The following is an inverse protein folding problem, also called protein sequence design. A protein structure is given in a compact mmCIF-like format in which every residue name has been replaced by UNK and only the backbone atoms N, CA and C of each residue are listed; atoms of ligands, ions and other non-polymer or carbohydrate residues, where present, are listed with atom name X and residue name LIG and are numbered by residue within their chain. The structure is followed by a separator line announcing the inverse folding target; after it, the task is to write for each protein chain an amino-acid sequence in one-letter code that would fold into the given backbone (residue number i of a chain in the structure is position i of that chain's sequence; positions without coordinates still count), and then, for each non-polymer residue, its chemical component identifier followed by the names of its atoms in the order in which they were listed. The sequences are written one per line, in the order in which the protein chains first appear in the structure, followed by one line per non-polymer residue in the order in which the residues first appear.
data_IF_565698672721
#
_entry.id   IF_565698672721
#
_cell.length_a   1.000
_cell.length_b   1.000
_cell.length_c   1.000
_cell.angle_alpha   90.00
_cell.angle_beta   90.00
_cell.angle_gamma   90.00
#
_symmetry.space_group_name_H-M   'P 1'
#
loop_
_entity.id
_entity.type
_entity.pdbx_description
1 polymer ?
#
# COMPACT_ATOMS: atom_id res chain seq x y z
N UNK A 1 -11.70 -13.34 1.57
CA UNK A 1 -12.02 -12.12 2.68
C UNK A 1 -10.91 -10.73 2.50
N UNK A 2 -11.49 -9.46 2.31
CA UNK A 2 -10.54 -8.75 1.82
C UNK A 2 -9.66 -8.58 3.29
N UNK A 3 -8.45 -8.59 3.32
CA UNK A 3 -7.68 -8.45 4.53
C UNK A 3 -8.01 -6.60 4.97
N UNK A 4 -8.83 -6.94 6.24
CA UNK A 4 -9.41 -5.94 6.96
C UNK A 4 -8.10 -5.23 7.73
N UNK A 5 -7.06 -6.01 7.63
CA UNK A 5 -6.01 -4.39 8.62
C UNK A 5 -4.49 -4.79 8.13
N UNK A 6 -4.03 -3.80 7.99
CA UNK A 6 -2.64 -3.82 7.79
C UNK A 6 -1.97 -3.49 8.86
N UNK A 7 -0.79 -3.79 8.95
CA UNK A 7 0.58 -3.64 9.76
C UNK A 7 1.59 -2.86 9.48
N UNK A 8 1.96 -2.09 10.44
CA UNK A 8 2.91 -1.23 10.06
C UNK A 8 4.43 -1.68 9.62
N UNK A 9 4.77 -2.91 10.66
CA UNK A 9 5.85 -3.42 10.50
C UNK A 9 5.79 -4.50 9.19
N UNK A 10 4.74 -4.64 8.66
CA UNK A 10 4.42 -5.55 7.27
C UNK A 10 4.54 -4.85 6.15
N UNK A 11 4.31 -3.38 6.29
CA UNK A 11 4.96 -2.57 5.34
C UNK A 11 6.27 -1.82 5.28
N UNK A 12 6.70 -1.96 6.53
CA UNK A 12 7.98 -1.52 6.74
C UNK A 12 8.52 -2.75 5.92
N UNK A 13 8.75 -4.26 6.20
CA UNK A 13 9.41 -4.97 5.85
C UNK A 13 9.29 -5.09 4.19
N UNK A 14 8.04 -5.22 4.26
CA UNK A 14 7.84 -5.37 2.58
C UNK A 14 8.41 -4.43 1.08
N UNK A 15 8.75 -3.07 2.43
CA UNK A 15 9.10 -1.68 1.62
C UNK A 15 10.25 -1.59 1.62
N UNK A 16 11.22 -2.18 2.61
CA UNK A 16 12.72 -2.19 3.58
C UNK A 16 13.37 -1.84 2.17
N UNK A 17 13.62 -2.83 1.02
CA UNK A 17 14.57 -2.82 0.33
C UNK A 17 14.56 -1.60 -0.83
N UNK A 18 13.12 -0.81 -1.23
CA UNK A 18 12.79 -0.33 -1.86
C UNK A 18 13.07 1.08 -1.57
N UNK A 19 12.72 1.19 -0.03
CA UNK A 19 12.49 2.97 0.00
C UNK A 19 13.79 3.14 1.46
N UNK A 20 14.27 1.89 1.88
CA UNK A 20 15.62 2.00 2.62
C UNK A 20 15.27 2.95 3.86
N UNK A 21 14.18 2.90 4.44
CA UNK A 21 13.70 3.55 5.51
C UNK A 21 14.22 2.99 6.99
N UNK A 22 13.84 3.78 7.97
CA UNK A 22 14.45 3.43 9.22
C UNK A 22 13.58 3.48 10.30
N UNK A 23 13.32 2.81 11.18
CA UNK A 23 11.87 2.71 12.48
C UNK A 23 12.59 4.04 13.49
N UNK A 24 12.15 4.82 13.76
CA UNK A 24 12.73 5.73 14.50
C UNK A 24 11.60 5.91 16.14
N UNK A 25 10.35 5.87 15.61
CA UNK A 25 9.83 5.51 16.94
C UNK A 25 8.58 4.90 16.66
N UNK A 26 7.26 4.60 17.72
CA UNK A 26 6.51 3.94 17.96
C UNK A 26 6.73 2.58 17.99
N UNK A 27 7.50 2.07 18.57
CA UNK A 27 8.02 0.54 18.04
C UNK A 27 7.19 -0.21 19.45
N UNK A 28 6.52 0.31 20.18
CA UNK A 28 5.37 -0.16 21.33
C UNK A 28 4.42 -0.63 20.50
N UNK A 29 3.76 -0.92 19.42
CA UNK A 29 2.70 -0.90 19.05
C UNK A 29 2.94 -1.37 17.18
N UNK A 30 3.71 -2.59 16.99
CA UNK A 30 4.27 -2.73 15.36
C UNK A 30 2.86 -2.87 14.92
N UNK A 31 1.83 -3.74 15.38
CA UNK A 31 0.29 -3.97 14.78
C UNK A 31 -0.87 -2.76 15.04
N UNK A 32 -0.51 -1.38 14.86
CA UNK A 32 -1.22 -0.27 14.26
C UNK A 32 -1.62 -0.58 13.34
N UNK A 33 -2.96 -0.54 13.12
CA UNK A 33 -4.09 -1.52 11.68
C UNK A 33 -4.81 0.21 11.17
N UNK A 34 -4.81 0.50 10.55
CA UNK A 34 -5.51 1.27 9.79
C UNK A 34 -6.89 0.88 10.37
N UNK A 35 -8.00 2.10 10.40
CA UNK A 35 -9.53 2.21 11.08
C UNK A 35 -9.84 1.23 9.59
N UNK A 36 -10.65 0.11 9.84
CA UNK A 36 -11.52 -0.78 8.86
C UNK A 36 -12.28 0.28 8.26
N UNK A 37 -13.36 1.61 9.08
CA UNK A 37 -13.51 2.12 8.33
C UNK A 37 -13.16 3.30 7.17
N UNK A 38 -12.06 3.53 7.70
CA UNK A 38 -11.12 4.33 6.60
C UNK A 38 -10.68 3.82 5.29
N UNK A 39 -10.14 2.78 5.66
CA UNK A 39 -10.33 1.18 4.38
C UNK A 39 -11.63 1.12 3.79
N UNK A 40 -12.96 0.96 4.09
CA UNK A 40 -13.73 0.78 3.14
C UNK A 40 -14.64 1.87 2.88
N UNK A 41 -13.83 3.48 3.17
CA UNK A 41 -14.59 4.44 3.05
C UNK A 41 -13.71 5.12 1.47
N UNK A 42 -12.39 4.47 1.34
CA UNK A 42 -11.80 4.98 0.98
C UNK A 42 -12.30 4.46 -0.29
N UNK A 43 -12.55 5.66 -1.93
CA UNK A 43 -12.75 5.33 -2.86
C UNK A 43 -11.43 5.01 -3.67
N UNK A 44 -10.29 5.38 -3.40
CA UNK A 44 -9.10 4.92 -4.08
C UNK A 44 -8.01 3.98 -2.88
N UNK A 45 -6.84 3.98 -3.38
CA UNK A 45 -5.70 3.83 -2.18
C UNK A 45 -5.26 5.17 -2.14
N UNK A 46 -5.56 6.13 -3.16
CA UNK A 46 -4.66 7.49 -2.99
C UNK A 46 -5.09 8.33 -1.83
N UNK A 47 -6.63 7.85 -1.01
CA UNK A 47 -7.02 8.66 -0.09
C UNK A 47 -6.19 7.95 1.24
N UNK A 48 -5.36 6.80 1.21
CA UNK A 48 -5.18 6.44 2.13
C UNK A 48 -3.42 6.99 2.86
N UNK A 49 -3.32 7.55 1.67
CA UNK A 49 -1.53 8.09 1.53
C UNK A 49 -1.77 9.74 1.32
N UNK A 50 -0.94 10.04 1.65
CA UNK A 50 -0.52 11.82 0.86
C UNK A 50 0.57 12.58 2.12
N UNK A 51 0.46 13.77 1.25
CA UNK A 51 1.51 14.86 2.10
C UNK A 51 0.50 15.11 3.23
N UNK A 52 1.20 15.98 4.13
CA UNK A 52 0.18 16.50 5.86
C UNK A 52 -0.55 17.00 5.56
N UNK A 53 -2.08 16.63 6.28
CA UNK A 53 -3.48 17.01 5.96
C UNK A 53 -4.29 16.52 7.18
N UNK A 54 -4.47 17.67 7.51
CA UNK A 54 -5.13 17.93 9.26
C UNK A 54 -6.67 17.44 8.73
N UNK A 55 -7.07 17.52 7.42
CA UNK A 55 -8.63 17.21 7.32
C UNK A 55 -9.02 15.66 7.26
N UNK A 56 -8.28 15.05 6.72
CA UNK A 56 -8.69 13.42 6.67
C UNK A 56 -7.53 12.86 8.24
N UNK A 57 -8.28 12.06 8.43
CA UNK A 57 -7.44 11.07 9.40
C UNK A 57 -7.63 9.87 9.11
N UNK A 58 -6.58 8.97 9.56
CA UNK A 58 -6.09 7.25 9.67
C UNK A 58 -5.69 7.09 8.38
N UNK A 59 -4.97 7.96 8.10
CA UNK A 59 -4.44 8.05 6.36
C UNK A 59 -2.46 7.88 6.84
N UNK A 60 -1.80 6.99 6.23
CA UNK A 60 -0.63 7.56 5.78
C UNK A 60 -0.12 8.77 5.96
N UNK A 61 0.64 9.36 6.39
CA UNK A 61 1.03 11.05 6.23
C UNK A 61 2.45 11.06 5.85
N UNK A 62 2.70 11.71 4.88
CA UNK A 62 4.03 11.85 4.69
C UNK A 62 4.23 13.40 5.05
N UNK A 63 5.39 13.53 5.37
CA UNK A 63 6.31 14.84 6.36
C UNK A 63 7.55 15.08 5.38
N UNK A 64 7.30 15.56 4.04
CA UNK A 64 8.52 16.42 3.38
C UNK A 64 9.14 17.45 4.25
N UNK A 65 10.21 18.18 2.48
CA UNK A 65 10.53 18.83 3.49
C UNK A 65 10.00 20.70 3.54
N UNK A 66 8.86 20.56 2.78
CA UNK A 66 7.92 21.38 2.63
C UNK A 66 7.28 21.31 4.16
N UNK A 67 6.69 20.09 4.48
CA UNK A 67 5.71 20.04 5.66
C UNK A 67 6.74 20.28 7.17
N UNK A 68 7.69 19.56 6.83
CA UNK A 68 8.96 20.07 8.26
C UNK A 68 9.02 21.70 8.23
N UNK A 69 9.27 22.05 7.19
CA UNK A 69 9.80 23.73 7.19
C UNK A 69 8.36 24.52 7.92
N UNK A 70 6.89 23.81 7.71
CA UNK A 70 5.79 24.32 8.37
C UNK A 70 5.95 24.00 9.65
N UNK A 71 6.14 22.98 10.33
CA UNK A 71 6.09 22.47 11.78
C UNK A 71 7.45 22.99 12.25
N UNK A 72 8.40 23.88 11.80
CA UNK A 72 9.47 24.06 12.38
C UNK A 72 9.69 25.90 12.56
N UNK A 73 9.10 26.92 11.13
CA UNK A 73 8.58 28.23 11.25
C UNK A 73 6.98 28.55 11.81
N UNK A 74 7.70 28.01 13.39
CA UNK A 74 6.70 29.16 14.30
C UNK A 74 7.18 28.93 15.73
N UNK A 75 6.49 29.56 16.50
CA UNK A 75 6.89 29.34 18.04
C UNK A 75 6.94 28.08 18.58
N UNK A 76 7.40 27.71 19.65
CA UNK A 76 7.71 26.15 20.49
C UNK A 76 6.15 25.89 20.39
N UNK A 77 5.50 26.81 21.24
CA UNK A 77 3.84 26.32 21.75
C UNK A 77 3.26 26.42 20.36
N UNK A 78 3.25 26.88 19.01
CA UNK A 78 2.49 26.21 18.04
C UNK A 78 3.29 25.11 17.31
N UNK A 79 4.58 25.13 17.37
CA UNK A 79 5.11 23.64 17.60
C UNK A 79 3.95 22.45 17.70
N UNK A 80 4.28 22.71 19.23
CA UNK A 80 3.54 21.58 19.91
C UNK A 80 2.02 21.18 19.53
N UNK A 81 1.21 22.53 19.43
CA UNK A 81 0.20 22.27 18.86
C UNK A 81 -0.18 21.61 17.62
N UNK A 82 0.75 21.91 16.62
CA UNK A 82 0.68 21.59 15.34
C UNK A 82 1.11 19.78 15.43
N UNK A 83 2.07 19.58 16.09
CA UNK A 83 2.13 18.29 15.82
C UNK A 83 1.17 17.38 16.94
N UNK A 84 0.72 17.71 17.88
CA UNK A 84 -0.66 17.47 18.60
C UNK A 84 -1.59 16.73 17.67
N UNK A 85 -1.83 17.96 17.03
CA UNK A 85 -2.90 17.60 15.66
C UNK A 85 -2.49 16.61 14.79
N UNK A 86 -1.21 16.31 14.22
CA UNK A 86 -1.18 15.08 13.82
C UNK A 86 -1.34 13.70 14.64
N UNK A 87 -0.99 13.94 15.28
CA UNK A 87 -1.33 12.81 16.39
C UNK A 87 -2.75 12.35 16.27
N UNK A 88 -3.53 13.34 16.84
CA UNK A 88 -4.92 13.14 17.07
C UNK A 88 -5.80 12.96 16.10
N UNK A 89 -5.10 12.93 14.68
CA UNK A 89 -5.78 12.14 13.39
C UNK A 89 -5.68 10.74 13.35
N UNK A 90 -5.04 10.51 14.66
CA UNK A 90 -4.42 8.76 14.58
C UNK A 90 -4.11 8.05 13.45
N UNK A 91 -3.17 8.66 12.47
CA UNK A 91 -2.04 8.00 11.51
C UNK A 91 -1.74 6.81 11.63
N UNK A 92 -1.98 5.64 10.68
CA UNK A 92 -1.31 4.05 10.86
C UNK A 92 0.27 3.82 10.83
N UNK A 93 0.90 5.48 10.22
CA UNK A 93 2.06 5.17 9.73
C UNK A 93 2.11 6.96 9.49
N UNK A 94 3.44 7.39 10.50
CA UNK A 94 3.84 8.95 9.85
C UNK A 94 5.20 8.93 9.03
N UNK A 95 5.52 9.12 7.82
CA UNK A 95 6.46 8.91 7.39
C UNK A 95 7.46 10.51 6.87
N UNK A 96 8.53 10.58 7.23
CA UNK A 96 9.45 11.18 7.06
C UNK A 96 10.07 11.06 6.24
N UNK A 97 10.29 12.00 5.08
CA UNK A 97 11.21 11.61 3.55
C UNK A 97 12.42 12.99 3.16
N UNK A 98 12.53 13.09 2.17
CA UNK A 98 13.45 14.19 1.17
C UNK A 98 14.50 14.53 2.15
N UNK A 99 15.28 13.22 2.85
CA UNK A 99 16.45 13.39 3.26
C UNK A 99 16.62 14.23 4.73
N UNK A 100 15.02 14.67 5.50
CA UNK A 100 14.60 14.86 6.65
C UNK A 100 15.47 14.76 7.80
N UNK A 101 15.77 15.09 8.80
CA UNK A 101 15.56 14.36 10.09
C UNK A 101 14.38 14.99 11.15
N UNK A 102 14.11 13.97 11.35
CA UNK A 102 12.24 14.15 12.19
C UNK A 102 12.96 14.71 13.09
N UNK A 103 11.82 16.09 13.59
CA UNK A 103 11.85 17.07 15.22
C UNK A 103 11.85 15.99 16.22
N UNK A 104 12.97 16.05 17.51
CA UNK A 104 12.84 15.44 18.65
C UNK A 104 11.15 15.35 19.09
N UNK A 105 10.75 16.91 19.15
CA UNK A 105 9.23 16.73 19.51
C UNK A 105 7.99 16.05 18.63
N UNK A 106 8.49 15.50 17.60
CA UNK A 106 7.62 14.62 16.58
C UNK A 106 7.79 13.57 17.08
N UNK A 107 9.11 12.79 17.02
CA UNK A 107 9.43 11.83 17.65
C UNK A 107 8.91 11.41 18.72
N UNK A 108 9.12 11.77 20.04
CA UNK A 108 8.88 11.84 21.53
C UNK A 108 7.35 11.81 21.39
N UNK A 109 6.43 12.25 20.38
CA UNK A 109 4.95 12.62 20.67
C UNK A 109 4.73 11.19 19.85
N UNK A 110 5.19 11.16 18.62
CA UNK A 110 5.02 9.62 18.08
C UNK A 110 5.30 7.98 19.19
N UNK A 111 6.10 8.37 20.01
CA UNK A 111 6.41 7.38 20.55
C UNK A 111 5.27 7.11 21.99
N UNK A 112 4.83 8.67 22.48
CA UNK A 112 3.90 8.61 23.68
C UNK A 112 2.46 7.69 22.98
N UNK A 113 2.28 8.36 21.62
CA UNK A 113 1.15 8.03 21.27
C UNK A 113 1.24 6.54 20.45
N UNK A 114 2.02 5.95 20.66
CA UNK A 114 2.54 4.82 20.10
C UNK A 114 1.99 4.81 18.30
N UNK A 115 2.47 6.14 17.51
CA UNK A 115 2.60 5.88 15.97
C UNK A 115 3.39 5.49 15.93
N UNK A 116 3.90 4.72 14.48
CA UNK A 116 4.57 4.68 13.91
C UNK A 116 5.92 5.45 12.87
N UNK A 117 6.24 5.90 13.14
CA UNK A 117 7.24 7.00 12.71
C UNK A 117 8.37 6.15 11.50
N UNK A 118 8.61 6.45 10.26
CA UNK A 118 9.95 5.86 9.49
C UNK A 118 10.44 7.49 8.88
N UNK A 119 11.83 7.04 8.91
CA UNK A 119 12.56 7.75 8.00
C UNK A 119 13.48 7.69 7.08
N UNK A 120 13.11 8.08 5.96
CA UNK A 120 13.98 8.14 4.55
C UNK A 120 14.67 9.01 3.86
N UNK A 121 15.71 8.82 3.02
CA UNK A 121 16.14 9.54 2.14
C UNK A 121 16.04 9.95 1.02
N UNK A 122 14.63 8.51 0.36
CA UNK A 122 13.58 8.65 -0.30
C UNK A 122 12.74 10.30 -0.71
N UNK A 123 12.70 10.38 -2.04
CA UNK A 123 11.55 11.69 -2.05
C UNK A 123 10.46 11.27 -1.55
N UNK A 124 9.63 12.18 -1.18
CA UNK A 124 8.61 12.27 -0.64
C UNK A 124 7.39 11.55 -1.51
N UNK A 125 7.49 12.35 -3.22
CA UNK A 125 6.68 11.50 -4.04
C UNK A 125 6.94 10.03 -4.43
N UNK A 126 8.06 10.15 -4.38
CA UNK A 126 8.49 8.61 -4.56
C UNK A 126 8.00 7.67 -3.66
N UNK A 127 8.05 7.89 -2.47
CA UNK A 127 7.42 6.95 -1.21
C UNK A 127 6.26 7.00 -1.24
N UNK A 128 4.89 7.76 -1.75
CA UNK A 128 3.86 8.23 -2.12
C UNK A 128 3.47 6.80 -2.60
N UNK A 129 4.07 7.20 -4.17
CA UNK A 129 4.28 5.83 -5.27
C UNK A 129 3.99 4.44 -4.83
N UNK A 130 4.95 4.26 -4.29
CA UNK A 130 5.79 2.63 -3.73
C UNK A 130 4.43 2.14 -2.45
N UNK A 131 4.23 3.23 -1.68
CA UNK A 131 3.37 2.71 -0.74
C UNK A 131 2.28 2.57 -0.80
N UNK A 132 1.49 3.44 -2.12
CA UNK A 132 -0.07 3.50 -2.60
C UNK A 132 -0.18 2.44 -3.09
N UNK A 133 0.80 2.05 -4.13
CA UNK A 133 0.78 1.02 -4.97
C UNK A 133 0.59 -0.19 -4.02
N UNK A 134 1.50 -0.22 -2.81
CA UNK A 134 1.37 -1.36 -2.11
C UNK A 134 -0.22 -1.76 -1.29
N UNK A 135 -0.36 -0.38 -1.07
CA UNK A 135 -1.60 -0.53 -0.31
C UNK A 135 -3.20 -0.78 -1.02
N UNK A 136 -2.87 -0.03 -2.75
CA UNK A 136 -3.95 -0.49 -3.63
C UNK A 136 -3.85 -2.32 -3.94
N UNK A 137 -2.25 -2.73 -3.73
CA UNK A 137 -2.74 -4.38 -4.16
C UNK A 137 -3.27 -4.61 -2.90
N UNK A 138 -2.84 -4.30 -1.54
CA UNK A 138 -3.19 -4.84 -0.50
C UNK A 138 -4.91 -5.00 -0.07
N UNK A 139 -5.41 -4.00 -0.88
CA UNK A 139 -7.14 -3.71 -0.64
C UNK A 139 -7.19 -3.74 -1.79
N UNK A 140 -6.70 -4.31 -2.84
CA UNK A 140 -7.83 -4.53 -4.16
C UNK A 140 -8.85 -5.54 -3.66
N UNK A 141 -9.97 -5.35 -4.49
CA UNK A 141 -10.96 -6.10 -4.60
C UNK A 141 -10.94 -7.74 -5.60
N UNK A 142 -11.10 -8.53 -4.65
CA UNK A 142 -10.63 -9.94 -5.67
C UNK A 142 -11.81 -10.51 -5.63
N UNK A 143 -11.72 -10.89 -6.92
CA UNK A 143 -13.06 -12.23 -7.47
C UNK A 143 -12.64 -13.14 -8.03
N UNK A 144 -12.74 -14.50 -8.15
CA UNK A 144 -11.94 -15.52 -8.71
C UNK A 144 -12.99 -15.87 -10.05
N UNK A 145 -12.68 -16.30 -11.10
CA UNK A 145 -13.04 -16.61 -12.13
C UNK A 145 -12.52 -17.71 -13.01
N UNK A 146 -13.43 -18.38 -13.34
CA UNK A 146 -13.09 -19.64 -13.99
C UNK A 146 -12.34 -19.60 -15.62
N UNK A 147 -11.58 -19.85 -16.20
CA UNK A 147 -10.91 -20.00 -17.05
C UNK A 147 -9.26 -20.24 -17.71
N UNK A 148 -8.93 -20.09 -18.33
CA UNK A 148 -7.23 -19.98 -18.25
C UNK A 148 -6.54 -18.74 -19.28
N UNK A 149 -5.68 -18.42 -18.02
CA UNK A 149 -5.11 -16.75 -17.64
C UNK A 149 -3.73 -16.91 -18.52
N UNK A 150 -3.23 -15.72 -19.36
CA UNK A 150 -2.15 -16.41 -20.27
C UNK A 150 -1.57 -14.67 -20.86
N UNK A 151 -0.75 -14.63 -20.75
CA UNK A 151 0.81 -13.93 -21.10
C UNK A 151 0.75 -14.05 -22.47
N UNK A 152 0.03 -13.30 -23.06
CA UNK A 152 0.34 -13.34 -24.52
C UNK A 152 0.90 -12.15 -25.50
N UNK A 153 2.19 -12.38 -25.62
CA UNK A 153 2.93 -11.09 -26.61
C UNK A 153 2.92 -9.39 -25.28
N UNK A 154 2.85 -9.91 -23.92
CA UNK A 154 3.02 -8.93 -22.99
C UNK A 154 1.49 -8.67 -23.00
N UNK A 155 0.85 -9.22 -22.98
CA UNK A 155 -1.06 -9.11 -22.70
C UNK A 155 -1.40 -10.18 -21.97
N UNK A 156 -2.43 -9.81 -20.96
CA UNK A 156 -3.18 -10.78 -20.04
C UNK A 156 -4.27 -10.84 -20.46
N UNK A 157 -4.35 -12.04 -21.34
CA UNK A 157 -5.87 -12.53 -21.78
C UNK A 157 -5.98 -13.77 -21.31
N UNK A 158 -7.50 -13.56 -20.88
CA UNK A 158 -8.65 -14.21 -19.80
C UNK A 158 -9.52 -15.33 -20.82
N UNK A 159 -8.95 -16.56 -21.40
CA UNK A 159 -9.85 -17.17 -21.90
C UNK A 159 -10.96 -17.77 -20.98
N UNK A 160 -12.04 -17.32 -21.15
CA UNK A 160 -13.58 -17.92 -21.18
C UNK A 160 -14.36 -18.74 -21.92
N UNK A 161 -15.40 -19.71 -21.91
CA UNK A 161 -16.40 -20.30 -22.33
C UNK A 161 -16.98 -21.63 -21.38
N UNK A 162 -17.45 -22.15 -22.17
CA UNK A 162 -18.57 -23.58 -20.95
C UNK A 162 -17.08 -24.20 -21.04
N UNK A 163 -17.46 -25.39 -20.06
CA UNK A 163 -16.50 -25.96 -19.93
C UNK A 163 -16.24 -27.32 -20.68
N UNK A 164 -15.49 -27.87 -21.33
CA UNK A 164 -15.44 -28.57 -22.26
C UNK A 164 -15.22 -28.13 -23.42
N UNK A 165 -15.39 -26.77 -24.06
CA UNK A 165 -15.36 -26.23 -24.77
C UNK A 165 -13.80 -26.12 -25.42
N UNK A 166 -12.48 -26.77 -25.25
CA UNK A 166 -11.22 -26.67 -25.67
C UNK A 166 -10.39 -25.52 -25.01
N UNK A 167 -10.78 -25.54 -23.93
CA UNK A 167 -9.87 -23.85 -23.52
C UNK A 167 -8.47 -24.20 -22.64
N UNK A 168 -8.30 -25.14 -22.03
CA UNK A 168 -7.27 -25.63 -21.68
C UNK A 168 -6.54 -26.37 -22.70
N UNK A 169 -6.75 -26.75 -23.82
CA UNK A 169 -6.01 -27.24 -24.52
C UNK A 169 -5.83 -26.20 -25.95
N UNK A 170 -6.23 -25.14 -25.97
CA UNK A 170 -6.22 -24.22 -26.52
C UNK A 170 -5.01 -23.41 -25.86
N UNK A 171 -5.07 -23.00 -24.47
CA UNK A 171 -3.82 -22.42 -23.78
C UNK A 171 -2.63 -23.56 -24.03
N UNK A 172 -2.32 -24.77 -23.79
CA UNK A 172 -1.47 -25.49 -23.71
C UNK A 172 -0.68 -25.72 -24.89
N UNK A 173 -1.93 -25.77 -26.31
CA UNK A 173 -1.24 -25.12 -27.80
C UNK A 173 -0.94 -24.15 -28.09
N UNK A 174 -1.15 -22.68 -27.07
CA UNK A 174 -0.27 -21.51 -27.25
C UNK A 174 0.69 -21.70 -26.36
N UNK A 175 1.07 -22.00 -25.21
CA UNK A 175 2.12 -22.46 -24.38
C UNK A 175 3.31 -23.29 -25.39
N UNK A 176 2.86 -24.12 -26.07
CA UNK A 176 3.39 -24.83 -26.84
C UNK A 176 4.33 -23.79 -28.07
N UNK A 177 3.57 -22.78 -28.14
CA UNK A 177 4.24 -21.23 -29.27
C UNK A 177 4.94 -20.73 -28.69
N UNK A 178 5.18 -20.58 -27.12
CA UNK A 178 6.26 -19.72 -26.27
C UNK A 178 5.42 -18.99 -25.55
N UNK A 179 4.21 -18.56 -25.35
CA UNK A 179 3.53 -17.91 -24.85
C UNK A 179 3.13 -18.78 -23.08
N UNK A 180 2.93 -17.66 -22.39
CA UNK A 180 3.17 -17.78 -20.63
C UNK A 180 1.34 -18.23 -20.48
N UNK A 181 1.55 -19.23 -19.55
CA UNK A 181 0.65 -19.77 -18.65
C UNK A 181 0.83 -18.67 -17.83
N UNK A 182 -0.25 -18.09 -17.23
CA UNK A 182 -0.42 -17.71 -15.87
C UNK A 182 -1.21 -18.62 -14.64
N UNK A 183 -2.17 -19.19 -15.07
CA UNK A 183 -3.24 -19.64 -14.20
C UNK A 183 -4.63 -20.51 -15.14
N UNK A 184 -4.73 -21.74 -14.90
CA UNK A 184 -5.67 -22.83 -15.84
C UNK A 184 -7.09 -23.26 -14.85
N UNK A 185 -7.84 -23.27 -14.85
CA UNK A 185 -9.13 -24.07 -14.11
C UNK A 185 -9.35 -21.98 -13.57
N UNK A 186 -9.07 -21.98 -13.00
CA UNK A 186 -9.15 -20.60 -11.71
C UNK A 186 -8.24 -19.52 -11.68
N UNK A 187 -8.62 -18.58 -12.24
CA UNK A 187 -7.88 -17.53 -11.90
C UNK A 187 -8.42 -16.46 -10.93
N UNK A 188 -7.70 -15.75 -9.86
CA UNK A 188 -7.90 -15.07 -8.86
C UNK A 188 -7.60 -13.24 -9.99
N UNK A 189 -8.26 -12.22 -9.56
CA UNK A 189 -8.63 -11.17 -10.24
C UNK A 189 -8.21 -10.32 -9.22
N UNK A 190 -7.78 -9.48 -9.53
CA UNK A 190 -7.70 -8.02 -8.19
C UNK A 190 -7.76 -6.69 -9.06
N UNK A 191 -8.70 -5.87 -8.96
CA UNK A 191 -8.82 -4.85 -9.12
C UNK A 191 -7.98 -4.15 -8.10
N UNK A 192 -6.26 -3.25 -9.43
CA UNK A 192 -5.31 -2.86 -8.37
C UNK A 192 -5.71 -1.15 -8.70
N UNK A 193 -6.30 -0.76 -9.47
CA UNK A 193 -6.52 0.67 -9.61
C UNK A 193 -8.05 0.77 -10.63
N UNK A 194 -8.57 1.69 -10.66
CA UNK A 194 -9.55 2.25 -11.30
C UNK A 194 -9.54 1.97 -12.80
N UNK A 195 -9.01 1.49 -13.27
CA UNK A 195 -8.65 1.32 -14.92
C UNK A 195 -7.38 -0.22 -14.91
N UNK A 196 -7.45 -0.65 -13.84
CA UNK A 196 -6.09 -1.85 -13.99
C UNK A 196 -6.88 -3.17 -13.29
N UNK A 197 -6.46 -4.70 -13.93
CA UNK A 197 -6.86 -5.60 -13.22
C UNK A 197 -5.68 -6.51 -13.44
N UNK A 198 -5.19 -6.93 -12.59
CA UNK A 198 -3.89 -8.00 -12.18
C UNK A 198 -5.11 -9.43 -11.97
N UNK A 199 -4.54 -10.31 -12.97
CA UNK A 199 -4.60 -11.99 -12.71
C UNK A 199 -3.64 -12.66 -12.02
N UNK A 200 -3.81 -13.38 -11.29
CA UNK A 200 -2.93 -14.49 -11.02
C UNK A 200 -3.27 -16.07 -10.46
N UNK A 201 -2.66 -17.09 -10.50
CA UNK A 201 -2.61 -18.16 -10.46
C UNK A 201 -3.15 -17.92 -8.77
N UNK A 202 -4.02 -19.12 -8.47
CA UNK A 202 -4.42 -19.06 -6.28
C UNK A 202 -3.59 -20.04 -6.21
N UNK A 203 -3.20 -19.90 -5.08
CA UNK A 203 -2.35 -20.24 -3.94
C UNK A 203 -2.76 -22.23 -4.28
N UNK A 204 -4.12 -22.50 -4.09
CA UNK A 204 -4.45 -23.70 -4.52
C UNK A 204 -3.97 -24.52 -5.28
N UNK A 205 -3.53 -24.07 -6.14
CA UNK A 205 -2.80 -24.12 -7.51
C UNK A 205 -1.56 -24.02 -8.08
N UNK A 206 -1.23 -23.42 -7.08
CA UNK A 206 0.40 -23.30 -7.25
C UNK A 206 0.95 -24.55 -6.47
N UNK A 207 1.88 -25.30 -7.71
CA UNK A 207 2.56 -26.31 -7.14
C UNK A 207 3.51 -26.26 -6.22
#
# INVERSE_FOLDING_TARGET
MKPTSFRAEALFEAQRSSLRWEWVAGHAHPERRFVDAAVRDAQSSADLIGYLNYIHPYRVQIVGRRELRYLAECSVEDQERRISRIVALEPPVIIVADQQASPERLVAMCDRAEIPLFVTAESAGHVIDVVRSYLGQLFAERTTRHGVFMDILGLGVLLTGESGLGKSELGLELVSRGHGLVADDAVDLYRVSQSSLEGRCPELLLN
#
